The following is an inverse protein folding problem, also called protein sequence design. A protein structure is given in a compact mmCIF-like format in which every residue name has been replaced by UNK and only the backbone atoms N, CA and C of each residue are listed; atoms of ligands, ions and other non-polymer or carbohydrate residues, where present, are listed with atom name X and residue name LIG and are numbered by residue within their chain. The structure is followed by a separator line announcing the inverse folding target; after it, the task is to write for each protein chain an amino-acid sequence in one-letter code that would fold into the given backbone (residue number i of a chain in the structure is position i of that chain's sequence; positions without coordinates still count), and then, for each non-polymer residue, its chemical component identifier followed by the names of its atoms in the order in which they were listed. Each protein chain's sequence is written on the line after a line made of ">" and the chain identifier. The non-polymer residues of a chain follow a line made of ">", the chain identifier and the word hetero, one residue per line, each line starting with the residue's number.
data_IF_166466148514
#
_entry.id   IF_166466148514
#
_cell.length_a   1.000
_cell.length_b   1.000
_cell.length_c   1.000
_cell.angle_alpha   90.00
_cell.angle_beta   90.00
_cell.angle_gamma   90.00
#
_symmetry.space_group_name_H-M   'P 1'
#
loop_
_entity.id
_entity.type
_entity.pdbx_description
1 polymer ?
#
# COMPACT_ATOMS: atom_id res chain seq x y z
N UNK A 1 -16.32 -6.75 16.26
CA UNK A 1 -16.15 -7.33 18.04
C UNK A 1 -16.01 -8.90 17.38
N UNK A 2 -16.73 -9.75 17.02
CA UNK A 2 -16.62 -11.60 17.01
C UNK A 2 -15.50 -11.75 16.56
N UNK A 3 -15.15 -11.01 15.16
CA UNK A 3 -13.70 -11.21 13.91
C UNK A 3 -12.81 -11.09 15.23
N UNK A 4 -12.35 -9.54 16.18
CA UNK A 4 -11.15 -9.26 17.14
C UNK A 4 -10.89 -10.23 18.10
N UNK A 5 -12.40 -10.67 18.36
CA UNK A 5 -12.45 -11.85 19.20
C UNK A 5 -11.72 -13.53 19.16
N UNK A 6 -11.98 -13.30 17.80
CA UNK A 6 -11.13 -14.71 17.55
C UNK A 6 -9.36 -14.64 17.06
N UNK A 7 -9.30 -12.98 16.69
CA UNK A 7 -7.67 -13.11 16.71
C UNK A 7 -6.85 -12.56 17.75
N UNK A 8 -7.62 -12.38 18.72
CA UNK A 8 -6.97 -11.52 20.13
C UNK A 8 -6.68 -13.61 20.78
N UNK A 9 -7.88 -14.59 20.64
CA UNK A 9 -8.06 -15.69 21.14
C UNK A 9 -7.10 -16.86 20.34
N UNK A 10 -6.19 -16.39 19.18
CA UNK A 10 -5.89 -16.84 18.47
C UNK A 10 -4.14 -16.34 19.24
N UNK A 11 -3.73 -15.11 19.33
CA UNK A 11 -2.78 -14.89 20.16
C UNK A 11 -2.43 -15.58 21.50
N UNK A 12 -3.60 -15.48 22.59
CA UNK A 12 -3.21 -15.93 23.89
C UNK A 12 -2.38 -17.57 23.64
N UNK A 13 -2.85 -18.53 22.97
CA UNK A 13 -2.73 -19.53 22.04
C UNK A 13 -1.20 -19.39 21.96
N UNK A 14 -1.16 -19.07 20.91
CA UNK A 14 0.46 -18.74 20.03
C UNK A 14 1.14 -18.32 21.24
N UNK A 15 1.10 -17.44 22.08
CA UNK A 15 2.46 -16.40 22.90
C UNK A 15 2.71 -17.13 24.28
N UNK A 16 1.56 -18.70 24.41
CA UNK A 16 2.19 -19.97 24.78
C UNK A 16 2.87 -20.80 24.48
N UNK A 17 2.40 -21.28 23.41
CA UNK A 17 3.22 -22.23 22.33
C UNK A 17 4.50 -21.48 21.60
N UNK A 18 4.49 -20.38 22.08
CA UNK A 18 5.63 -19.71 21.20
C UNK A 18 7.00 -20.06 22.10
N UNK A 19 6.81 -19.50 23.52
CA UNK A 19 7.40 -19.21 24.45
C UNK A 19 8.20 -21.03 24.74
N UNK A 20 7.11 -22.15 24.27
CA UNK A 20 7.86 -23.85 24.58
C UNK A 20 8.47 -23.15 22.90
N UNK A 21 8.34 -22.85 21.70
CA UNK A 21 9.08 -23.39 20.52
C UNK A 21 10.34 -22.66 20.86
N UNK A 22 10.26 -21.22 21.32
CA UNK A 22 11.43 -20.91 21.28
C UNK A 22 12.61 -21.67 22.29
N UNK A 23 12.10 -22.22 22.94
CA UNK A 23 13.21 -23.08 23.40
C UNK A 23 13.64 -24.37 23.22
N UNK A 24 13.31 -24.89 22.09
CA UNK A 24 14.37 -25.37 20.81
C UNK A 24 14.71 -25.00 19.93
N UNK A 25 14.82 -23.44 19.61
CA UNK A 25 15.76 -22.86 18.56
C UNK A 25 16.90 -22.47 19.08
N UNK A 26 18.21 -22.35 18.53
CA UNK A 26 19.30 -21.69 18.89
C UNK A 26 19.17 -20.05 18.61
N UNK A 27 20.46 -19.55 19.72
CA UNK A 27 20.68 -18.17 19.79
C UNK A 27 19.70 -17.32 18.92
N UNK A 28 20.31 -17.42 17.47
CA UNK A 28 19.76 -16.53 16.19
C UNK A 28 18.06 -16.95 16.32
N UNK A 29 17.89 -18.40 16.14
CA UNK A 29 16.35 -18.59 15.66
C UNK A 29 15.50 -17.78 16.85
N UNK A 30 15.80 -18.10 18.12
CA UNK A 30 15.54 -16.93 19.27
C UNK A 30 15.20 -15.34 19.02
N UNK A 31 16.14 -14.76 18.61
CA UNK A 31 16.28 -13.43 18.32
C UNK A 31 15.67 -13.15 17.34
N UNK A 32 15.71 -13.87 15.79
CA UNK A 32 14.77 -13.30 14.94
C UNK A 32 13.12 -13.57 15.22
N UNK A 33 12.75 -14.28 16.18
CA UNK A 33 11.88 -14.85 17.01
C UNK A 33 10.96 -13.67 17.56
N UNK A 34 11.77 -12.86 18.99
CA UNK A 34 11.23 -12.44 19.67
C UNK A 34 11.19 -10.84 18.74
N UNK A 35 12.24 -10.63 18.19
CA UNK A 35 11.89 -9.22 16.89
C UNK A 35 10.42 -9.56 16.48
N UNK A 36 10.21 -10.86 15.93
CA UNK A 36 9.15 -10.96 14.79
C UNK A 36 7.74 -10.65 15.86
N UNK A 37 7.42 -11.09 16.83
CA UNK A 37 6.68 -10.86 18.35
C UNK A 37 6.26 -9.51 18.66
N UNK A 38 7.35 -8.51 19.21
CA UNK A 38 7.06 -7.31 19.09
C UNK A 38 6.73 -7.32 18.07
N UNK A 39 7.25 -6.71 16.83
CA UNK A 39 6.72 -6.18 15.72
C UNK A 39 5.21 -6.20 15.65
N UNK A 40 4.65 -7.50 16.09
CA UNK A 40 3.27 -8.19 16.01
C UNK A 40 2.25 -7.11 16.77
N UNK A 41 2.87 -7.28 18.39
CA UNK A 41 2.57 -6.31 19.37
C UNK A 41 2.27 -4.80 19.07
N UNK A 42 3.29 -4.43 18.78
CA UNK A 42 3.32 -3.04 17.71
C UNK A 42 2.47 -2.76 17.13
N UNK A 43 2.33 -3.64 16.14
CA UNK A 43 1.19 -3.39 15.29
C UNK A 43 0.21 -3.36 15.55
N UNK A 44 -0.50 -4.39 16.36
CA UNK A 44 -1.94 -4.69 16.92
C UNK A 44 -2.20 -3.10 17.61
N UNK A 45 -1.22 -2.89 18.43
CA UNK A 45 -1.41 -1.67 19.37
C UNK A 45 -1.64 -0.52 18.62
N UNK A 46 -1.08 -0.64 17.59
CA UNK A 46 -1.18 0.56 16.50
C UNK A 46 -2.46 0.78 16.15
N UNK A 47 -2.76 -0.25 15.62
CA UNK A 47 -4.13 -0.66 14.60
C UNK A 47 -5.46 -0.26 16.04
N UNK A 48 -5.06 -0.32 17.11
CA UNK A 48 -5.97 -0.27 18.38
C UNK A 48 -5.89 1.25 18.40
N UNK A 49 -4.85 1.70 18.73
CA UNK A 49 -4.88 3.25 19.04
C UNK A 49 -5.66 3.94 17.61
N UNK A 50 -5.62 3.81 16.19
CA UNK A 50 -5.76 4.48 15.28
C UNK A 50 -7.64 4.08 15.23
N UNK A 51 -8.13 2.94 15.93
CA UNK A 51 -9.51 2.86 16.25
C UNK A 51 -9.97 4.10 17.05
N UNK A 52 -9.32 4.16 18.38
CA UNK A 52 -9.65 4.68 19.67
C UNK A 52 -9.31 6.38 19.81
N UNK A 53 -8.59 6.73 18.86
CA UNK A 53 -8.35 7.91 18.30
C UNK A 53 -9.53 8.43 18.04
N UNK A 54 -10.16 9.04 18.42
CA UNK A 54 -11.10 10.32 17.80
C UNK A 54 -11.08 11.19 17.12
N UNK A 55 -12.24 11.93 16.53
CA UNK A 55 -12.03 13.32 16.24
C UNK A 55 -11.22 14.12 17.10
N UNK A 56 -11.84 14.03 18.12
CA UNK A 56 -10.80 14.98 18.89
C UNK A 56 -9.11 14.86 19.17
N UNK A 57 -8.63 13.92 18.36
CA UNK A 57 -6.94 14.13 18.55
C UNK A 57 -6.59 15.51 17.53
N UNK A 58 -6.80 16.58 18.57
CA UNK A 58 -6.12 17.61 18.19
C UNK A 58 -4.69 18.01 17.20
N UNK A 59 -4.07 16.65 17.19
CA UNK A 59 -2.49 16.89 16.51
C UNK A 59 -3.10 17.30 14.87
N UNK A 60 -3.84 16.07 14.42
CA UNK A 60 -4.22 16.43 12.91
C UNK A 60 -4.95 17.77 12.44
N UNK A 61 -5.82 18.08 13.00
CA UNK A 61 -6.31 19.71 12.97
C UNK A 61 -4.78 20.68 13.36
N UNK A 62 -3.74 20.84 14.11
CA UNK A 62 -2.67 21.25 14.62
C UNK A 62 -1.86 21.57 13.21
N UNK A 63 -1.32 19.83 12.79
CA UNK A 63 -0.47 19.83 11.79
C UNK A 63 -1.24 20.16 10.55
N UNK A 64 -2.63 20.10 9.97
CA UNK A 64 -2.98 20.51 8.95
C UNK A 64 -3.32 22.44 8.99
N UNK A 65 -3.41 22.87 10.22
CA UNK A 65 -3.51 24.50 10.36
C UNK A 65 -2.01 25.24 10.30
N UNK A 66 -0.88 24.48 10.74
CA UNK A 66 0.28 25.03 10.68
C UNK A 66 1.25 24.19 9.67
N UNK A 67 0.91 23.67 8.64
CA UNK A 67 1.31 22.83 7.62
C UNK A 67 2.97 23.37 6.73
N UNK A 68 2.23 24.83 6.42
CA UNK A 68 3.37 25.56 5.63
C UNK A 68 4.56 26.29 7.16
N UNK A 69 4.19 26.10 8.11
CA UNK A 69 4.81 26.85 9.16
C UNK A 69 5.76 25.63 9.60
N UNK A 70 5.59 24.40 9.67
CA UNK A 70 5.91 23.39 9.93
C UNK A 70 7.17 22.90 8.57
N UNK A 71 6.96 22.89 7.61
CA UNK A 71 7.49 22.99 6.32
C UNK A 71 8.81 23.85 6.69
N UNK A 72 8.60 25.43 7.06
CA UNK A 72 9.84 26.07 6.96
C UNK A 72 10.99 25.87 7.99
N UNK A 73 10.25 25.05 9.17
CA UNK A 73 10.85 24.68 10.15
C UNK A 73 11.58 23.27 10.11
N UNK A 74 10.82 22.40 9.71
CA UNK A 74 11.11 20.82 9.73
C UNK A 74 12.03 20.53 8.12
N UNK A 75 11.35 21.35 7.38
CA UNK A 75 11.73 21.01 5.69
C UNK A 75 13.42 20.43 5.62
N UNK A 76 13.37 19.69 4.59
CA UNK A 76 14.73 18.70 4.58
C UNK A 76 15.22 19.49 2.93
N UNK A 77 13.98 19.17 2.35
CA UNK A 77 14.73 19.51 0.95
C UNK A 77 15.08 18.54 -0.05
N UNK A 78 15.31 17.33 0.33
CA UNK A 78 16.71 16.48 -0.17
C UNK A 78 15.58 15.66 -1.17
N UNK A 79 16.57 15.28 -2.03
CA UNK A 79 16.12 13.98 -2.84
C UNK A 79 16.93 12.68 -2.46
N UNK A 80 15.88 11.58 -2.64
CA UNK A 80 15.83 10.13 -1.89
C UNK A 80 15.82 9.51 -3.06
N UNK A 81 16.74 8.52 -3.45
CA UNK A 81 16.92 7.42 -4.16
C UNK A 81 15.42 6.78 -4.47
N UNK A 82 14.64 5.95 -2.75
CA UNK A 82 13.30 5.32 -2.73
C UNK A 82 12.68 5.20 -1.27
N UNK A 83 11.65 4.83 -0.96
CA UNK A 83 11.22 4.60 -0.21
C UNK A 83 11.64 4.37 1.29
N UNK A 84 12.93 3.27 1.50
CA UNK A 84 13.77 2.79 2.05
C UNK A 84 14.59 4.36 2.80
N UNK A 85 15.24 5.01 1.59
CA UNK A 85 16.00 6.07 2.18
C UNK A 85 15.09 7.55 2.65
N UNK A 86 13.81 7.19 2.05
CA UNK A 86 12.96 8.07 2.18
C UNK A 86 12.55 7.85 4.10
N UNK A 87 12.39 6.57 4.46
CA UNK A 87 11.91 6.18 5.66
C UNK A 87 13.16 6.47 6.96
N UNK A 88 14.56 6.25 6.22
CA UNK A 88 15.67 6.43 7.35
C UNK A 88 15.39 8.57 7.39
N UNK A 89 15.72 9.07 6.62
CA UNK A 89 15.39 10.41 6.69
C UNK A 89 13.84 10.84 7.46
N UNK A 90 13.32 9.89 7.72
CA UNK A 90 11.92 10.37 8.31
C UNK A 90 11.97 10.11 9.78
N UNK A 91 12.92 9.18 9.86
CA UNK A 91 13.06 8.86 11.46
C UNK A 91 14.03 9.79 12.08
N UNK A 92 14.99 9.92 11.57
CA UNK A 92 15.99 11.00 12.53
C UNK A 92 15.32 12.40 12.59
N UNK A 93 14.11 12.87 11.98
CA UNK A 93 13.70 13.75 12.67
C UNK A 93 13.12 14.01 13.56
N UNK A 94 13.37 15.74 14.10
CA UNK A 94 12.53 15.57 15.67
C UNK A 94 10.97 15.73 15.48
N UNK A 95 10.14 14.93 15.91
CA UNK A 95 8.80 14.59 15.88
C UNK A 95 7.92 16.14 16.98
N UNK A 96 9.23 16.06 17.62
CA UNK A 96 8.75 16.99 18.88
C UNK A 96 8.02 18.76 18.29
N UNK A 97 8.89 18.92 17.28
CA UNK A 97 9.24 20.27 16.42
C UNK A 97 7.67 20.08 15.51
N UNK A 98 7.64 19.11 15.14
CA UNK A 98 5.92 18.83 14.03
C UNK A 98 5.11 18.83 14.59
N UNK A 99 4.91 18.02 16.16
CA UNK A 99 3.80 17.91 16.81
C UNK A 99 3.87 19.40 18.17
N UNK A 100 4.81 20.17 18.15
CA UNK A 100 4.77 21.21 19.17
C UNK A 100 4.54 20.73 20.35
N UNK A 101 5.46 19.55 20.48
CA UNK A 101 5.71 19.45 22.27
C UNK A 101 7.23 19.95 22.44
N UNK A 102 6.82 20.43 23.68
CA UNK A 102 7.83 21.24 24.44
C UNK A 102 8.38 20.67 25.72
N UNK A 103 8.88 19.57 25.56
CA UNK A 103 9.36 18.70 26.59
C UNK A 103 10.85 18.01 26.32
N UNK A 104 11.68 17.73 27.43
CA UNK A 104 13.01 17.63 27.13
C UNK A 104 12.86 16.15 26.90
N UNK A 105 14.12 15.49 26.63
CA UNK A 105 14.70 14.23 26.34
C UNK A 105 14.53 13.50 27.75
N UNK A 106 14.25 12.37 27.75
CA UNK A 106 14.51 11.22 29.33
C UNK A 106 13.52 11.90 30.31
N UNK A 107 12.24 12.77 30.11
CA UNK A 107 11.53 13.39 30.77
C UNK A 107 10.37 13.02 30.76
N UNK A 108 9.35 12.39 31.85
CA UNK A 108 8.13 11.72 31.11
C UNK A 108 7.06 13.00 31.88
N UNK A 109 6.82 12.60 30.32
CA UNK A 109 4.69 13.52 30.24
C UNK A 109 3.63 12.87 29.73
N UNK A 110 2.76 13.21 30.33
CA UNK A 110 1.20 13.00 29.99
C UNK A 110 1.03 13.28 28.68
N UNK A 111 0.82 12.39 27.83
CA UNK A 111 1.18 12.07 26.27
C UNK A 111 -0.70 11.92 26.00
N UNK A 112 -0.98 13.42 25.91
CA UNK A 112 -2.62 13.43 24.67
C UNK A 112 -2.90 13.06 23.25
N UNK A 113 -2.04 12.52 22.73
CA UNK A 113 -1.67 11.78 21.79
C UNK A 113 -2.50 10.56 21.78
N UNK A 114 -2.32 10.13 22.84
CA UNK A 114 -3.22 8.70 23.11
C UNK A 114 -4.24 8.22 23.83
N UNK A 115 -5.54 7.51 23.17
CA UNK A 115 -5.91 7.48 24.55
C UNK A 115 -5.42 5.94 24.91
N UNK A 116 -5.14 5.49 26.47
CA UNK A 116 -4.49 4.79 26.91
C UNK A 116 -5.52 3.69 26.90
N UNK A 117 -5.30 2.48 26.31
CA UNK A 117 -6.27 1.20 27.09
C UNK A 117 -5.51 0.57 27.29
N UNK A 118 -5.55 0.28 28.39
CA UNK A 118 -5.29 -0.42 29.55
C UNK A 118 -5.53 -2.16 29.59
N UNK A 119 -4.99 -2.93 29.76
CA UNK A 119 -5.69 -4.05 29.86
C UNK A 119 -5.13 -4.78 31.19
N UNK A 120 -6.22 -5.43 32.45
CA UNK A 120 -5.54 -6.36 33.29
C UNK A 120 -6.71 -7.67 32.90
N UNK A 121 -5.14 -8.40 32.67
CA UNK A 121 -5.46 -9.74 32.21
C UNK A 121 -5.25 -10.70 33.60
N UNK A 122 -5.53 -11.55 33.61
CA UNK A 122 -5.72 -12.81 34.88
C UNK A 122 -5.91 -14.41 34.42
N UNK A 123 -5.80 -15.10 35.32
CA UNK A 123 -5.92 -16.95 34.78
C UNK A 123 -6.31 -17.18 36.36
N UNK A 124 -7.73 -18.14 36.23
CA UNK A 124 -8.21 -18.43 37.51
C UNK A 124 -8.96 -19.86 36.80
N UNK A 125 -9.33 -20.44 38.47
CA UNK A 125 -8.99 -22.52 37.74
C UNK A 125 -10.57 -22.37 38.29
N UNK A 126 -11.13 -21.24 38.49
CA UNK A 126 -12.61 -22.01 38.16
C UNK A 126 -13.47 -21.06 37.65
N UNK A 127 -14.96 -21.03 37.30
CA UNK A 127 -15.83 -19.86 37.07
C UNK A 127 -15.66 -19.06 38.53
N UNK A 128 -16.12 -19.21 39.45
CA UNK A 128 -16.60 -18.45 40.84
C UNK A 128 -15.33 -17.69 40.88
N UNK A 129 -14.21 -18.29 40.98
CA UNK A 129 -12.78 -17.30 41.11
C UNK A 129 -12.72 -16.28 39.95
N UNK A 130 -12.88 -16.15 38.70
CA UNK A 130 -12.54 -15.42 37.36
C UNK A 130 -13.63 -14.13 37.78
N UNK A 131 -14.88 -14.36 38.20
CA UNK A 131 -16.09 -13.75 38.20
C UNK A 131 -15.64 -12.71 39.52
N UNK A 132 -15.37 -13.36 40.40
CA UNK A 132 -15.06 -12.79 41.64
C UNK A 132 -13.47 -11.74 41.46
N UNK A 133 -12.77 -12.40 40.33
CA UNK A 133 -11.17 -11.29 40.40
C UNK A 133 -11.91 -10.19 39.14
N UNK A 134 -12.76 -10.73 38.13
CA UNK A 134 -13.35 -9.50 37.50
C UNK A 134 -13.92 -8.65 38.10
N UNK A 135 -14.57 -8.98 38.99
CA UNK A 135 -15.73 -7.92 40.06
C UNK A 135 -14.84 -7.10 40.13
N UNK A 136 -13.94 -7.53 41.36
CA UNK A 136 -12.41 -6.63 42.10
C UNK A 136 -12.04 -5.40 41.52
N UNK A 137 -11.46 -6.81 40.08
CA UNK A 137 -10.31 -5.42 39.14
C UNK A 137 -11.53 -3.82 38.78
N UNK A 138 -13.13 -4.78 38.58
CA UNK A 138 -13.94 -3.65 37.79
C UNK A 138 -14.23 -2.67 39.08
N UNK A 139 -14.35 -3.18 40.42
CA UNK A 139 -14.55 -1.97 41.35
C UNK A 139 -13.19 -1.17 41.67
N UNK A 140 -12.06 -1.83 41.41
CA UNK A 140 -11.09 -0.99 41.70
C UNK A 140 -10.70 -0.07 40.60
N UNK A 141 -11.13 -0.10 39.50
CA UNK A 141 -10.85 0.60 38.19
C UNK A 141 -12.37 1.77 38.15
N UNK A 142 -13.09 1.76 38.42
CA UNK A 142 -14.07 2.37 39.08
C UNK A 142 -13.80 3.72 39.98
N UNK A 143 -13.42 3.26 41.26
CA UNK A 143 -12.69 3.81 42.61
C UNK A 143 -11.31 4.88 41.53
N UNK A 144 -11.38 4.70 40.67
CA UNK A 144 -10.20 5.55 39.66
C UNK A 144 -10.41 6.56 38.31
N UNK A 145 -11.93 6.74 38.18
CA UNK A 145 -12.02 7.29 37.48
C UNK A 145 -12.03 6.43 35.69
N UNK A 146 -11.77 5.17 35.57
CA UNK A 146 -11.30 4.86 34.09
C UNK A 146 -12.64 3.98 33.70
N UNK A 147 -12.52 4.73 32.22
CA UNK A 147 -14.07 4.53 31.51
C UNK A 147 -13.59 2.70 30.81
N UNK A 148 -14.35 1.70 31.47
CA UNK A 148 -14.53 0.31 31.43
C UNK A 148 -14.63 0.42 29.85
N UNK A 149 -14.25 -0.30 28.78
CA UNK A 149 -14.64 -0.31 27.20
C UNK A 149 -14.71 -1.72 26.85
N UNK A 150 -14.35 -2.47 27.82
CA UNK A 150 -14.83 -4.24 27.51
C UNK A 150 -14.16 -4.98 28.26
N UNK A 151 -15.01 -6.25 28.68
CA UNK A 151 -14.78 -7.50 29.67
C UNK A 151 -15.02 -8.46 28.96
N UNK A 152 -13.62 -9.27 28.72
CA UNK A 152 -14.25 -10.49 28.37
C UNK A 152 -13.77 -11.44 29.18
N UNK A 153 -14.30 -12.78 28.95
CA UNK A 153 -14.35 -13.97 30.59
C UNK A 153 -14.33 -15.09 29.44
N UNK A 154 -13.41 -15.65 29.52
CA UNK A 154 -13.37 -17.19 28.32
C UNK A 154 -12.92 -18.29 29.55
N UNK A 155 -13.02 -19.68 28.88
CA UNK A 155 -12.64 -20.61 29.52
C UNK A 155 -11.93 -21.83 28.64
N UNK A 156 -10.29 -21.82 28.80
CA UNK A 156 -9.74 -22.84 27.66
C UNK A 156 -10.07 -23.91 28.19
N UNK A 157 -9.33 -24.72 27.04
CA UNK A 157 -9.71 -26.00 26.49
C UNK A 157 -8.83 -26.79 28.13
N UNK A 158 -7.68 -26.86 28.80
CA UNK A 158 -7.01 -27.41 29.39
C UNK A 158 -8.19 -26.65 31.18
N UNK A 159 -9.53 -26.52 31.49
CA UNK A 159 -10.24 -25.87 32.42
C UNK A 159 -10.12 -24.67 32.89
N UNK A 160 -8.81 -23.64 32.49
CA UNK A 160 -8.44 -22.87 33.22
C UNK A 160 -9.29 -21.75 32.46
N UNK A 161 -10.06 -20.71 33.44
CA UNK A 161 -10.96 -19.35 32.95
C UNK A 161 -9.61 -18.55 33.25
N UNK A 162 -10.36 -17.51 31.88
CA UNK A 162 -9.61 -16.32 31.54
C UNK A 162 -9.99 -15.16 31.52
N UNK A 163 -9.52 -14.10 32.32
CA UNK A 163 -10.46 -12.79 31.98
C UNK A 163 -9.38 -11.85 31.53
N UNK A 164 -10.20 -10.98 30.66
CA UNK A 164 -9.16 -9.75 29.84
C UNK A 164 -10.88 -8.46 30.03
N UNK A 165 -9.56 -7.44 31.25
CA UNK A 165 -10.74 -5.78 31.11
C UNK A 165 -9.91 -4.98 30.75
N UNK A 166 -10.77 -4.79 29.51
CA UNK A 166 -10.21 -3.09 29.06
C UNK A 166 -10.81 -2.06 29.50
N UNK A 167 -9.89 -0.66 29.85
CA UNK A 167 -10.36 0.54 30.16
C UNK A 167 -9.37 1.73 29.48
N UNK A 168 -10.22 2.88 29.53
CA UNK A 168 -9.53 3.76 29.34
C UNK A 168 -8.79 4.69 30.04
N UNK A 169 -8.02 4.90 29.45
CA UNK A 169 -7.05 6.31 30.80
C UNK A 169 -6.80 7.21 29.87
N UNK A 170 -7.11 8.80 30.52
CA UNK A 170 -6.74 9.92 29.98
C UNK A 170 -5.11 10.11 30.30
N UNK A 171 -4.41 10.01 29.07
CA UNK A 171 -3.07 10.25 28.97
C UNK A 171 -2.05 9.48 29.63
N UNK A 172 -1.19 8.62 28.63
CA UNK A 172 0.00 7.95 28.82
C UNK A 172 0.79 8.26 28.83
N UNK A 173 1.56 8.05 30.43
CA UNK A 173 2.83 8.10 30.67
C UNK A 173 4.19 7.65 29.63
N UNK A 174 4.27 8.73 29.19
CA UNK A 174 5.46 8.76 27.95
C UNK A 174 7.16 9.34 28.07
N UNK A 175 7.72 8.85 27.18
CA UNK A 175 9.05 9.96 27.33
C UNK A 175 9.74 9.80 25.95
N UNK A 176 10.67 10.82 25.49
CA UNK A 176 11.13 10.39 24.33
C UNK A 176 12.61 11.03 24.88
N UNK A 177 13.17 9.29 23.63
CA UNK A 177 14.39 9.74 23.04
C UNK A 177 14.99 9.29 22.19
N UNK A 178 15.98 8.93 21.78
CA UNK A 178 17.12 9.58 20.53
C UNK A 178 17.92 8.14 20.78
N UNK A 179 17.32 7.20 19.92
CA UNK A 179 18.28 5.75 19.97
C UNK A 179 18.20 5.10 18.25
N UNK A 180 19.76 5.11 18.25
CA UNK A 180 20.64 5.31 16.86
C UNK A 180 20.01 5.93 15.44
N UNK A 181 20.10 7.95 16.67
CA UNK A 181 19.88 8.46 15.38
C UNK A 181 18.53 8.83 15.19
N UNK A 182 17.07 7.85 15.88
CA UNK A 182 16.03 7.99 15.53
C UNK A 182 15.47 8.41 16.36
N UNK A 183 13.98 9.18 16.78
CA UNK A 183 13.41 10.11 17.33
C UNK A 183 12.57 8.62 17.83
N UNK A 184 12.30 8.84 19.34
CA UNK A 184 11.12 7.31 19.77
C UNK A 184 10.86 7.94 20.45
N UNK A 185 9.17 7.47 20.95
CA UNK A 185 8.37 8.24 22.13
C UNK A 185 8.44 6.25 22.90
N UNK A 186 8.62 6.60 23.97
CA UNK A 186 8.27 5.18 24.54
C UNK A 186 7.73 5.48 25.63
N UNK A 187 7.25 3.62 26.13
CA UNK A 187 5.68 3.94 26.91
C UNK A 187 6.39 2.66 27.24
N UNK A 188 5.68 2.34 28.33
CA UNK A 188 5.72 0.79 29.37
C UNK A 188 4.10 0.65 28.79
N UNK A 189 4.38 -0.84 29.35
CA UNK A 189 2.90 -1.59 28.88
C UNK A 189 3.55 -2.89 30.11
N UNK A 190 2.22 -2.83 30.73
CA UNK A 190 1.92 -3.67 31.89
C UNK A 190 1.29 -5.26 31.76
N UNK A 191 1.98 -5.79 32.02
CA UNK A 191 1.45 -7.50 31.61
C UNK A 191 1.55 -7.90 32.91
N UNK A 192 -0.05 -8.55 33.53
CA UNK A 192 -0.25 -9.42 34.29
C UNK A 192 0.46 -8.82 35.70
N UNK A 193 0.35 -7.74 35.58
CA UNK A 193 0.86 -6.93 37.48
C UNK A 193 2.20 -7.46 37.65
N UNK A 194 2.79 -7.85 36.47
CA UNK A 194 4.66 -8.45 37.02
C UNK A 194 5.38 -8.53 36.24
N UNK A 195 5.21 -8.26 34.74
CA UNK A 195 6.35 -8.10 33.17
C UNK A 195 5.96 -6.61 32.69
N UNK A 196 7.16 -5.64 32.65
CA UNK A 196 6.71 -4.65 31.71
C UNK A 196 7.17 -4.87 30.53
N UNK A 197 7.12 -4.42 29.74
CA UNK A 197 7.31 -4.14 27.93
C UNK A 197 7.27 -2.97 27.81
N UNK A 198 8.58 -2.65 27.02
CA UNK A 198 8.91 -1.00 27.03
C UNK A 198 8.87 -1.05 25.85
N UNK A 199 7.46 -0.59 25.00
CA UNK A 199 7.30 -0.12 23.85
C UNK A 199 7.68 1.04 23.02
N UNK A 200 7.99 1.36 22.03
CA UNK A 200 7.89 2.97 21.43
C UNK A 200 7.35 3.06 20.15
N UNK A 201 7.03 4.00 19.66
CA UNK A 201 7.14 4.71 18.34
C UNK A 201 7.27 5.66 17.99
N UNK A 202 7.99 5.20 16.60
CA UNK A 202 8.52 6.15 15.86
C UNK A 202 7.79 7.25 15.29
N UNK A 203 8.08 8.89 14.55
CA UNK A 203 6.92 9.60 13.22
C UNK A 203 6.31 9.31 12.88
N UNK A 204 6.34 8.07 11.94
CA UNK A 204 6.06 6.74 10.83
C UNK A 204 4.42 6.46 11.69
N UNK A 205 5.01 5.75 13.04
CA UNK A 205 3.74 5.38 13.78
C UNK A 205 2.98 6.34 14.21
N UNK A 206 3.60 7.33 14.42
CA UNK A 206 2.82 8.66 15.43
C UNK A 206 1.46 9.25 14.07
N UNK A 207 2.36 9.46 12.79
CA UNK A 207 1.31 9.63 11.82
C UNK A 207 0.23 8.86 11.17
N UNK A 208 0.90 7.60 11.55
CA UNK A 208 -0.46 6.23 11.36
C UNK A 208 -1.79 6.43 11.84
N UNK A 209 -1.32 6.86 13.33
CA UNK A 209 -2.37 6.72 14.81
C UNK A 209 -2.81 8.46 14.50
N UNK A 210 -2.26 9.45 14.28
CA UNK A 210 -3.20 10.93 13.96
C UNK A 210 -3.65 10.79 12.84
N UNK A 211 -3.34 10.39 11.73
CA UNK A 211 -4.66 10.39 10.34
C UNK A 211 -4.94 9.05 10.47
N UNK A 212 -5.46 8.11 11.05
CA UNK A 212 -5.46 6.38 11.05
C UNK A 212 -5.84 5.97 9.50
N UNK A 213 -3.86 5.89 9.19
CA UNK A 213 -4.05 5.52 7.83
C UNK A 213 -3.00 4.65 8.14
N UNK A 214 -2.54 3.64 6.77
CA UNK A 214 -1.72 3.02 6.42
C UNK A 214 -0.56 3.76 6.42
N UNK A 215 0.78 3.11 6.87
CA UNK A 215 1.94 3.08 7.12
C UNK A 215 2.83 3.96 5.79
N UNK A 216 2.32 3.36 4.72
CA UNK A 216 2.49 3.73 3.17
C UNK A 216 1.89 5.33 2.82
N UNK A 217 1.00 5.59 3.47
CA UNK A 217 0.32 7.02 3.39
C UNK A 217 0.68 7.83 4.54
N UNK A 218 1.18 7.91 5.68
CA UNK A 218 1.71 7.78 6.72
C UNK A 218 3.43 8.61 6.26
N UNK A 219 3.86 8.00 5.19
CA UNK A 219 5.57 8.21 4.82
C UNK A 219 5.28 9.28 3.94
N UNK A 220 3.88 8.91 3.32
CA UNK A 220 4.12 10.25 2.11
C UNK A 220 3.43 10.96 2.44
N UNK A 221 2.74 11.69 3.51
CA UNK A 221 2.65 12.76 4.22
C UNK A 221 3.25 13.27 4.86
N UNK A 222 4.43 12.68 5.74
CA UNK A 222 5.67 12.98 6.01
C UNK A 222 6.61 13.93 4.91
N UNK A 223 6.80 12.57 3.84
CA UNK A 223 7.66 13.24 2.96
C UNK A 223 7.21 14.67 2.15
N UNK A 224 5.65 15.01 2.19
CA UNK A 224 5.00 16.29 1.70
C UNK A 224 5.12 17.18 2.53
N UNK A 225 5.37 16.78 3.89
CA UNK A 225 5.44 17.92 5.16
C UNK A 225 7.08 18.39 5.35
N UNK A 226 7.83 17.47 4.66
CA UNK A 226 9.31 17.55 5.29
C UNK A 226 9.82 18.07 3.59
N UNK A 227 9.26 17.88 2.52
CA UNK A 227 9.79 18.27 1.44
C UNK A 227 11.06 17.61 0.73
N UNK A 228 10.61 16.13 1.12
CA UNK A 228 11.24 14.76 0.41
C UNK A 228 10.67 14.36 -0.45
N UNK A 229 11.79 14.73 -1.73
CA UNK A 229 11.40 14.04 -2.83
C UNK A 229 12.06 12.79 -3.45
N UNK A 230 10.72 11.21 -3.62
CA UNK A 230 11.52 10.21 -3.78
C UNK A 230 11.60 10.21 -5.64
N UNK A 231 13.21 9.95 -6.09
CA UNK A 231 13.33 9.82 -7.21
C UNK A 231 12.87 9.01 -7.90
N UNK A 232 12.60 7.59 -7.68
CA UNK A 232 12.02 6.66 -8.33
C UNK A 232 10.28 7.10 -9.15
N UNK A 233 9.78 7.63 -7.87
CA UNK A 233 8.48 8.12 -7.88
C UNK A 233 8.40 9.39 -8.60
N UNK A 234 9.35 10.46 -8.86
CA UNK A 234 9.13 11.59 -9.46
C UNK A 234 9.64 10.87 -11.15
N UNK A 235 10.20 10.00 -11.50
CA UNK A 235 10.63 9.71 -12.64
C UNK A 235 9.44 9.06 -14.07
N UNK A 236 9.14 8.29 -12.81
CA UNK A 236 8.04 7.15 -12.78
C UNK A 236 6.55 8.61 -13.58
N UNK A 237 6.66 9.73 -12.07
CA UNK A 237 5.87 10.91 -12.80
C UNK A 237 5.40 11.47 -14.02
N UNK A 238 6.96 11.63 -14.58
CA UNK A 238 7.85 12.06 -15.58
C UNK A 238 6.91 11.74 -16.93
N UNK A 239 7.42 10.30 -16.67
CA UNK A 239 7.33 9.57 -17.79
C UNK A 239 5.81 9.33 -18.32
N UNK A 240 5.04 9.51 -17.33
CA UNK A 240 3.41 9.04 -17.33
C UNK A 240 3.51 10.81 -17.82
N UNK A 241 3.67 11.66 -17.48
CA UNK A 241 3.42 13.13 -17.88
C UNK A 241 3.88 13.25 -19.10
N UNK A 242 4.69 12.76 -19.62
CA UNK A 242 5.51 12.68 -21.25
C UNK A 242 4.49 11.79 -21.79
N UNK A 243 4.07 10.64 -21.80
CA UNK A 243 3.38 10.02 -22.58
C UNK A 243 2.04 10.69 -22.98
N UNK A 244 1.45 11.28 -21.29
CA UNK A 244 -0.13 11.95 -21.66
C UNK A 244 0.16 12.93 -22.68
N UNK A 245 1.29 13.63 -22.62
CA UNK A 245 1.40 15.31 -23.35
C UNK A 245 1.57 14.63 -24.72
N UNK A 246 2.41 13.26 -25.23
CA UNK A 246 2.32 13.28 -26.07
C UNK A 246 1.15 12.37 -27.10
N UNK A 247 0.89 11.45 -26.41
CA UNK A 247 -0.99 11.66 -27.01
C UNK A 247 -1.88 12.54 -26.85
N UNK A 248 -2.02 13.84 -26.10
CA UNK A 248 -2.85 14.57 -26.01
C UNK A 248 -2.63 15.25 -27.30
N UNK A 249 -1.28 15.39 -27.94
CA UNK A 249 -0.60 16.18 -29.13
C UNK A 249 -1.40 15.51 -30.62
N UNK A 250 -2.33 15.43 -30.50
CA UNK A 250 -3.13 14.66 -31.82
C UNK A 250 -2.34 15.53 -33.46
N UNK A 251 -2.00 16.40 -33.43
CA UNK A 251 -1.39 16.73 -34.72
C UNK A 251 -0.16 15.94 -34.85
N UNK A 252 0.80 16.42 -33.53
CA UNK A 252 2.09 15.42 -33.77
C UNK A 252 2.04 13.51 -34.67
N UNK A 253 0.96 13.25 -33.43
CA UNK A 253 0.58 11.93 -34.13
C UNK A 253 0.13 11.62 -35.58
N UNK A 254 -1.16 12.59 -35.78
CA UNK A 254 -1.41 12.75 -37.07
C UNK A 254 -0.04 13.44 -38.35
N UNK A 255 0.87 13.89 -37.98
CA UNK A 255 1.47 14.43 -39.38
C UNK A 255 2.47 13.40 -39.42
N UNK A 256 3.18 13.01 -38.51
CA UNK A 256 4.12 11.43 -37.98
C UNK A 256 3.96 10.30 -38.31
N UNK A 257 2.62 10.10 -37.83
CA UNK A 257 2.48 8.26 -37.74
C UNK A 257 0.95 8.49 -37.93
N UNK A 258 0.68 9.00 -39.30
CA UNK A 258 -0.84 8.91 -40.06
C UNK A 258 -1.64 7.85 -39.69
N UNK A 259 -0.81 6.68 -40.29
CA UNK A 259 -1.74 5.01 -39.93
C UNK A 259 -1.92 4.95 -38.40
N UNK A 260 -1.13 4.98 -37.86
CA UNK A 260 -1.49 4.57 -35.96
C UNK A 260 -2.47 5.85 -35.54
N UNK A 261 -1.90 7.32 -36.24
CA UNK A 261 -3.02 8.03 -35.39
C UNK A 261 -4.26 7.84 -36.15
N UNK A 262 -4.85 7.41 -37.04
CA UNK A 262 -6.23 6.80 -37.74
C UNK A 262 -6.98 5.68 -37.02
N UNK A 263 -6.02 4.40 -36.95
CA UNK A 263 -6.44 3.50 -35.47
C UNK A 263 -6.66 3.57 -34.37
N UNK A 264 -5.97 4.54 -33.89
CA UNK A 264 -6.18 4.80 -32.24
C UNK A 264 -6.96 6.71 -31.87
N UNK A 265 -7.32 7.04 -33.10
CA UNK A 265 -7.77 8.26 -32.70
C UNK A 265 -8.93 8.42 -31.69
N UNK A 266 -10.21 7.22 -32.01
CA UNK A 266 -11.75 6.96 -31.94
C UNK A 266 -11.49 6.69 -30.32
N UNK A 267 -10.58 6.10 -29.61
CA UNK A 267 -10.03 4.83 -28.62
C UNK A 267 -9.16 5.74 -27.83
N UNK A 268 -8.54 6.66 -27.76
CA UNK A 268 -7.31 7.52 -27.49
C UNK A 268 -7.60 7.73 -26.05
N UNK A 269 -8.56 8.18 -25.51
CA UNK A 269 -9.24 8.62 -24.40
C UNK A 269 -8.94 7.48 -23.19
N UNK A 270 -9.82 5.99 -23.85
CA UNK A 270 -9.27 4.57 -23.04
C UNK A 270 -7.38 4.93 -23.02
N UNK A 271 -6.73 5.30 -23.81
CA UNK A 271 -5.44 4.82 -23.58
C UNK A 271 -4.88 6.20 -21.98
N UNK A 272 -5.43 7.31 -22.46
CA UNK A 272 -5.58 8.11 -21.40
C UNK A 272 -6.09 7.68 -20.17
N UNK A 273 -6.96 7.16 -20.12
CA UNK A 273 -7.22 6.73 -18.65
C UNK A 273 -6.77 5.40 -18.50
N UNK A 274 -6.24 4.53 -18.85
CA UNK A 274 -5.23 3.79 -18.63
C UNK A 274 -4.19 4.37 -17.97
N UNK A 275 -3.27 5.36 -18.48
CA UNK A 275 -2.39 6.46 -18.42
C UNK A 275 -2.81 6.95 -16.94
N UNK A 276 -3.34 7.74 -16.68
CA UNK A 276 -4.25 8.00 -15.27
C UNK A 276 -4.27 6.89 -14.27
N UNK A 277 -4.98 6.17 -14.16
CA UNK A 277 -4.94 4.80 -12.98
C UNK A 277 -3.26 4.31 -13.12
N UNK A 278 -2.12 4.08 -14.36
CA UNK A 278 -1.25 3.55 -14.24
C UNK A 278 -0.49 4.87 -13.04
N UNK A 279 -0.41 6.15 -13.29
CA UNK A 279 -0.12 7.18 -12.28
C UNK A 279 -0.55 7.30 -11.03
N UNK A 280 -1.71 6.89 -10.57
CA UNK A 280 -2.50 6.72 -9.40
C UNK A 280 -1.72 5.63 -9.03
N UNK A 281 -1.24 4.75 -9.82
CA UNK A 281 -0.71 3.19 -8.90
C UNK A 281 0.88 3.62 -8.82
N UNK A 282 1.43 4.68 -9.30
CA UNK A 282 3.14 4.77 -8.55
C UNK A 282 2.99 5.18 -7.28
N UNK A 283 3.90 4.43 -6.55
CA UNK A 283 3.77 4.29 -5.35
C UNK A 283 5.20 3.60 -4.70
N UNK A 284 5.74 2.94 -4.88
CA UNK A 284 6.98 2.37 -4.28
C UNK A 284 8.01 1.37 -5.23
N UNK A 285 9.12 1.86 -5.55
CA UNK A 285 9.73 0.88 -6.32
C UNK A 285 9.37 -0.61 -5.86
N UNK A 286 9.20 -0.96 -5.16
CA UNK A 286 8.83 -2.74 -4.27
C UNK A 286 7.73 -2.72 -4.98
N UNK A 287 7.18 -2.32 -5.63
CA UNK A 287 5.63 -2.42 -6.30
C UNK A 287 5.80 -2.61 -7.84
N UNK A 288 7.37 -2.41 -8.47
CA UNK A 288 7.99 -2.48 -9.67
C UNK A 288 8.33 -3.51 -10.25
N UNK A 289 8.43 -3.59 -11.63
CA UNK A 289 9.13 -4.83 -11.94
C UNK A 289 10.11 -4.17 -12.94
N UNK A 290 11.58 -4.61 -12.89
CA UNK A 290 12.08 -3.93 -13.90
C UNK A 290 12.12 -2.23 -13.76
N UNK A 291 12.14 -2.01 -12.75
CA UNK A 291 12.53 -0.31 -12.40
C UNK A 291 10.95 0.24 -12.79
N UNK A 292 10.21 -0.44 -13.78
CA UNK A 292 8.55 0.29 -13.74
C UNK A 292 8.03 -0.03 -12.87
N UNK A 293 6.84 0.84 -13.03
CA UNK A 293 5.67 1.17 -12.22
C UNK A 293 4.68 0.02 -12.64
N UNK A 294 3.98 -1.26 -11.69
CA UNK A 294 2.89 -1.77 -12.46
C UNK A 294 1.98 -1.52 -11.85
N UNK A 295 0.99 -1.27 -12.66
CA UNK A 295 -0.80 -1.22 -12.11
C UNK A 295 -1.54 -2.18 -12.43
N UNK A 296 -2.60 -2.19 -11.98
CA UNK A 296 -3.90 -3.27 -12.12
C UNK A 296 -5.08 -2.35 -12.15
N UNK A 297 -5.81 -3.05 -13.42
CA UNK A 297 -7.45 -2.61 -13.68
C UNK A 297 -8.04 -3.44 -14.10
N UNK A 298 -9.32 -3.79 -13.76
CA UNK A 298 -10.23 -4.57 -14.60
C UNK A 298 -11.01 -4.05 -15.35
N UNK A 299 -11.31 -4.95 -16.56
CA UNK A 299 -12.49 -4.26 -17.61
C UNK A 299 -13.98 -3.36 -16.89
N UNK A 300 -14.59 -4.37 -15.71
CA UNK A 300 -15.14 -3.63 -15.08
C UNK A 300 -15.52 -2.28 -14.50
N UNK A 301 -14.15 -2.23 -13.98
CA UNK A 301 -13.85 -0.64 -13.09
C UNK A 301 -13.46 0.04 -14.39
N UNK A 302 -12.83 0.20 -15.58
CA UNK A 302 -13.00 0.84 -16.31
C UNK A 302 -14.48 1.35 -17.52
N UNK A 303 -14.83 0.25 -17.56
CA UNK A 303 -16.51 0.75 -17.95
C UNK A 303 -17.07 1.34 -16.89
N UNK A 304 -17.11 0.84 -15.73
CA UNK A 304 -17.88 2.13 -14.49
C UNK A 304 -17.26 3.27 -14.62
N UNK A 305 -15.58 3.63 -14.90
CA UNK A 305 -15.55 5.20 -14.74
C UNK A 305 -15.56 5.37 -16.17
N UNK A 306 -15.79 5.27 -16.89
CA UNK A 306 -16.20 5.86 -18.49
C UNK A 306 -17.21 5.92 -18.19
N UNK A 307 -18.51 5.01 -18.03
CA UNK A 307 -19.93 5.84 -17.37
C UNK A 307 -20.35 6.60 -16.53
N UNK A 308 -19.37 6.82 -15.20
CA UNK A 308 -19.21 8.18 -14.84
C UNK A 308 -18.86 9.63 -15.28
N UNK A 309 -17.61 9.16 -16.25
CA UNK A 309 -17.28 10.34 -16.98
C UNK A 309 -18.21 10.97 -17.77
N UNK A 310 -19.20 9.78 -18.83
CA UNK A 310 -19.81 10.58 -19.48
C UNK A 310 -21.30 11.27 -19.05
N UNK A 311 -21.33 11.11 -17.25
CA UNK A 311 -22.51 12.04 -16.94
C UNK A 311 -22.14 13.29 -17.02
N UNK A 312 -20.75 13.56 -16.60
CA UNK A 312 -20.15 14.64 -17.08
C UNK A 312 -19.83 15.53 -18.69
N UNK A 313 -19.34 14.54 -19.32
CA UNK A 313 -19.11 14.59 -20.59
C UNK A 313 -19.87 13.67 -21.46
N UNK A 314 -20.40 14.04 -22.77
CA UNK A 314 -21.48 13.65 -23.35
C UNK A 314 -20.95 13.35 -24.76
N UNK A 315 -19.28 13.35 -24.71
CA UNK A 315 -18.94 12.81 -25.96
C UNK A 315 -18.13 11.87 -25.68
N UNK A 316 -18.01 11.01 -24.32
CA UNK A 316 -17.91 9.88 -23.99
C UNK A 316 -18.88 8.93 -24.41
N UNK A 317 -18.31 7.90 -25.45
CA UNK A 317 -19.26 6.71 -25.74
C UNK A 317 -19.05 5.80 -24.94
N UNK A 318 -19.84 5.46 -24.60
CA UNK A 318 -19.72 3.93 -23.61
C UNK A 318 -19.54 2.88 -24.02
N UNK A 319 -18.65 1.80 -23.09
CA UNK A 319 -17.95 0.59 -24.69
C UNK A 319 -18.29 0.21 -23.11
N UNK A 320 -18.93 -1.74 -23.47
CA UNK A 320 -18.87 -2.43 -22.49
C UNK A 320 -17.17 -2.87 -22.48
N UNK A 321 -17.35 -3.66 -21.11
CA UNK A 321 -16.22 -4.77 -20.72
C UNK A 321 -15.45 -5.54 -22.21
N UNK A 322 -16.68 -6.24 -22.70
CA UNK A 322 -15.67 -6.97 -23.86
C UNK A 322 -15.17 -6.00 -25.26
N UNK A 323 -15.50 -5.42 -25.17
CA UNK A 323 -15.01 -3.91 -26.14
C UNK A 323 -13.56 -3.30 -25.68
N UNK A 324 -13.63 -3.18 -24.32
CA UNK A 324 -12.15 -2.61 -23.46
C UNK A 324 -11.53 -3.80 -23.21
N UNK A 325 -11.49 -4.80 -23.00
CA UNK A 325 -10.47 -5.45 -23.48
C UNK A 325 -10.03 -5.93 -24.25
N UNK A 326 -10.44 -5.68 -25.77
CA UNK A 326 -10.21 -5.53 -26.97
C UNK A 326 -8.88 -4.93 -27.37
N UNK A 327 -9.96 -3.74 -27.08
CA UNK A 327 -8.94 -2.13 -27.13
C UNK A 327 -7.96 -2.18 -26.75
N UNK A 328 -7.85 -2.88 -25.08
CA UNK A 328 -6.73 -2.48 -24.33
C UNK A 328 -5.37 -4.25 -24.85
N UNK A 329 -6.16 -4.78 -25.64
CA UNK A 329 -5.56 -5.98 -25.94
C UNK A 329 -4.41 -5.31 -27.02
N UNK A 330 -5.53 -4.28 -27.97
CA UNK A 330 -4.97 -3.96 -28.95
C UNK A 330 -3.79 -2.89 -28.81
N UNK A 331 -3.50 -1.75 -27.67
CA UNK A 331 -2.82 -0.99 -27.14
C UNK A 331 -1.62 -1.82 -27.24
N UNK A 332 -1.68 -3.15 -25.88
CA UNK A 332 -0.70 -4.21 -25.92
C UNK A 332 -0.08 -4.52 -27.39
N UNK A 333 -0.75 -4.61 -28.16
CA UNK A 333 -0.42 -5.50 -29.88
C UNK A 333 0.94 -4.26 -30.08
N UNK A 334 0.43 -2.57 -29.81
CA UNK A 334 1.20 -1.28 -30.10
C UNK A 334 2.31 -1.26 -29.59
N UNK A 335 2.11 -1.92 -28.37
CA UNK A 335 3.56 -1.74 -27.42
C UNK A 335 3.21 -0.60 -26.46
N UNK A 336 1.82 0.29 -26.81
CA UNK A 336 1.85 1.06 -25.30
C UNK A 336 1.78 0.30 -24.43
N UNK A 337 1.11 -0.40 -23.72
CA UNK A 337 1.29 -1.69 -22.67
C UNK A 337 1.92 -2.65 -22.60
N UNK A 338 2.53 -3.35 -21.86
CA UNK A 338 2.80 -4.50 -21.22
C UNK A 338 2.19 -4.91 -20.10
N UNK A 339 1.73 -6.38 -20.58
CA UNK A 339 1.30 -7.08 -19.88
C UNK A 339 2.20 -8.03 -18.95
N UNK A 340 2.00 -7.88 -17.98
CA UNK A 340 2.74 -8.46 -16.85
C UNK A 340 2.54 -9.87 -16.14
N UNK A 341 3.58 -10.74 -16.08
CA UNK A 341 3.17 -12.13 -15.92
C UNK A 341 3.08 -12.36 -14.40
N UNK A 342 2.09 -12.98 -13.86
CA UNK A 342 1.59 -12.94 -12.08
C UNK A 342 3.21 -13.58 -11.28
N UNK A 343 4.03 -14.12 -12.02
CA UNK A 343 5.24 -14.53 -11.73
C UNK A 343 6.18 -13.29 -11.47
N UNK A 344 5.68 -12.53 -12.36
CA UNK A 344 6.44 -11.23 -12.12
C UNK A 344 6.58 -9.86 -11.23
N UNK A 345 4.88 -10.40 -10.75
CA UNK A 345 4.45 -9.09 -9.91
C UNK A 345 4.79 -9.60 -8.33
N UNK A 346 5.46 -8.28 -8.07
CA UNK A 346 5.60 -8.08 -6.43
C UNK A 346 4.70 -8.97 -5.64
N UNK A 347 4.73 -10.11 -4.51
CA UNK A 347 3.66 -10.48 -4.05
C UNK A 347 3.28 -9.76 -3.13
N UNK A 348 3.36 -8.28 -2.73
CA UNK A 348 2.94 -7.50 -1.90
C UNK A 348 1.79 -6.94 -3.25
N UNK A 349 1.80 -6.57 -4.09
CA UNK A 349 0.52 -6.39 -4.63
C UNK A 349 -0.16 -7.29 -5.24
N UNK A 350 0.20 -8.94 -5.82
CA UNK A 350 -0.65 -9.54 -5.51
C UNK A 350 -1.55 -10.26 -4.34
N UNK A 351 -1.64 -9.58 -3.40
CA UNK A 351 -2.13 -9.93 -2.10
C UNK A 351 -3.16 -8.45 -1.88
N UNK A 352 -3.34 -7.47 -2.55
CA UNK A 352 -3.96 -6.31 -2.77
C UNK A 352 -5.22 -7.25 -3.27
N UNK A 353 -5.05 -7.50 -4.40
CA UNK A 353 -6.13 -8.16 -5.40
C UNK A 353 -6.46 -9.77 -5.16
N UNK A 354 -5.97 -10.47 -3.85
CA UNK A 354 -6.05 -12.44 -3.60
C UNK A 354 -7.65 -11.55 -3.46
N UNK A 355 -8.00 -12.92 -4.33
CA UNK A 355 -9.53 -13.06 -4.32
C UNK A 355 -10.58 -12.11 -4.99
N UNK A 356 -9.51 -11.29 -6.05
CA UNK A 356 -10.20 -10.74 -7.36
C UNK A 356 -10.36 -12.00 -8.31
N UNK A 357 -11.26 -12.25 -9.34
CA UNK A 357 -11.30 -13.14 -10.31
C UNK A 357 -10.75 -12.11 -11.45
N UNK A 358 -10.22 -12.41 -12.15
CA UNK A 358 -9.73 -12.14 -13.71
C UNK A 358 -8.67 -10.50 -13.71
N UNK A 359 -7.81 -10.75 -12.90
CA UNK A 359 -6.79 -8.67 -12.89
C UNK A 359 -5.72 -9.21 -14.02
N UNK A 360 -5.41 -8.58 -14.56
CA UNK A 360 -4.26 -8.00 -15.71
C UNK A 360 -3.33 -6.93 -14.60
N UNK A 361 -2.18 -7.02 -14.79
CA UNK A 361 -1.52 -6.50 -14.35
C UNK A 361 -0.43 -5.57 -15.66
N UNK A 362 -0.13 -4.34 -15.65
CA UNK A 362 0.48 -3.74 -16.78
C UNK A 362 1.60 -2.94 -16.25
N UNK A 363 2.23 -2.72 -17.29
CA UNK A 363 3.64 -1.35 -17.01
C UNK A 363 3.10 -0.67 -18.14
N UNK A 364 3.28 0.94 -18.32
CA UNK A 364 3.13 1.53 -19.20
C UNK A 364 4.70 2.17 -19.55
N UNK A 365 4.87 1.83 -20.89
CA UNK A 365 6.84 2.07 -21.01
C UNK A 365 6.40 3.64 -21.70
N UNK A 366 7.77 3.99 -21.83
CA UNK A 366 8.11 5.15 -21.99
C UNK A 366 7.69 5.18 -23.59
N UNK A 367 7.18 6.46 -24.45
CA UNK A 367 6.26 6.39 -25.54
C UNK A 367 7.94 6.99 -26.53
N UNK A 368 8.96 6.31 -26.35
CA UNK A 368 9.64 6.96 -27.39
C UNK A 368 9.31 6.75 -29.15
N UNK A 369 9.75 7.87 -29.90
CA UNK A 369 10.13 7.81 -31.36
C UNK A 369 10.25 5.96 -32.09
N UNK A 370 11.08 5.13 -31.29
CA UNK A 370 11.04 4.22 -31.49
C UNK A 370 9.82 3.44 -31.31
N UNK A 371 9.38 2.76 -30.28
CA UNK A 371 8.18 2.70 -29.98
C UNK A 371 6.84 3.17 -30.73
N UNK A 372 6.87 4.76 -31.23
CA UNK A 372 5.40 5.00 -32.15
C UNK A 372 6.20 4.31 -33.44
N UNK A 373 7.15 3.97 -33.86
CA UNK A 373 7.86 3.40 -35.41
C UNK A 373 7.16 2.11 -35.11
N UNK A 374 7.27 1.43 -34.43
CA UNK A 374 7.02 0.02 -34.31
C UNK A 374 5.16 0.07 -33.94
N UNK A 375 4.86 1.06 -33.39
CA UNK A 375 3.83 0.71 -33.11
C UNK A 375 2.83 1.18 -34.75
N UNK A 376 3.21 2.23 -35.58
CA UNK A 376 2.34 2.31 -36.86
C UNK A 376 3.35 1.36 -38.02
N UNK A 377 4.37 0.69 -37.77
CA UNK A 377 4.42 -0.49 -38.19
C UNK A 377 3.69 -1.76 -38.03
N UNK A 378 2.77 -1.81 -37.02
CA UNK A 378 2.14 -3.00 -36.67
C UNK A 378 0.97 -2.36 -36.99
N UNK A 379 0.27 -1.59 -37.08
CA UNK A 379 -0.82 -1.04 -37.75
C UNK A 379 -0.95 -0.91 -38.90
N UNK A 380 0.28 -0.91 -39.89
CA UNK A 380 0.49 -1.22 -41.36
C UNK A 380 -0.11 -2.82 -41.44
N UNK A 381 0.51 -3.66 -40.93
CA UNK A 381 0.41 -4.91 -40.51
C UNK A 381 -1.24 -5.74 -40.40
N UNK A 382 -1.75 -4.65 -39.47
CA UNK A 382 -2.78 -4.89 -38.94
C UNK A 382 -4.14 -4.25 -40.06
N UNK A 383 -3.53 -3.73 -40.70
CA UNK A 383 -4.49 -2.71 -41.67
C UNK A 383 -4.52 -3.11 -43.38
N UNK A 384 -3.15 -3.57 -43.75
CA UNK A 384 -3.36 -4.20 -45.31
C UNK A 384 -2.24 -5.63 -45.28
N UNK A 385 -1.92 -6.32 -44.20
CA UNK A 385 -1.34 -7.30 -44.58
C UNK A 385 -2.99 -8.62 -45.16
N UNK A 386 -3.26 -8.41 -46.14
CA UNK A 386 -4.59 -9.27 -46.29
C UNK A 386 -6.49 -8.69 -45.05
N UNK A 387 -6.52 -9.19 -44.45
CA UNK A 387 -7.90 -9.16 -43.81
C UNK A 387 -7.38 -7.76 -43.01
N UNK A 388 -8.49 -6.84 -43.20
CA UNK A 388 -7.89 -5.93 -41.95
C UNK A 388 -8.81 -5.63 -40.49
N UNK A 389 -8.43 -5.13 -39.38
CA UNK A 389 -8.36 -5.82 -38.45
C UNK A 389 -8.43 -4.30 -37.62
N UNK A 390 -9.75 -4.06 -37.11
CA UNK A 390 -9.76 -2.77 -36.44
C UNK A 390 -9.69 -2.91 -34.94
N UNK A 391 -8.85 -2.04 -34.31
CA UNK A 391 -8.94 -1.93 -32.70
C UNK A 391 -9.71 -2.78 -31.68
N UNK A 392 -11.11 -2.41 -32.01
CA UNK A 392 -12.44 -3.60 -31.63
C UNK A 392 -12.51 -4.47 -32.03
N UNK A 393 -11.47 -5.43 -33.10
CA UNK A 393 -11.68 -6.34 -33.24
C UNK A 393 -10.26 -7.65 -33.24
N UNK A 394 -9.63 -7.21 -31.94
CA UNK A 394 -8.56 -7.80 -31.63
C UNK A 394 -8.88 -8.71 -30.76
N UNK A 395 -8.59 -9.95 -30.92
CA UNK A 395 -8.72 -11.17 -31.21
C UNK A 395 -7.57 -11.84 -30.63
N UNK A 396 -7.62 -12.92 -30.35
CA UNK A 396 -6.27 -13.72 -29.86
C UNK A 396 -5.60 -14.42 -31.28
N UNK A 397 -6.81 -14.79 -31.76
CA UNK A 397 -6.99 -15.24 -33.34
C UNK A 397 -6.43 -14.37 -34.07
N UNK A 398 -7.09 -12.75 -34.17
CA UNK A 398 -6.85 -12.02 -35.29
C UNK A 398 -5.35 -11.91 -34.65
N UNK A 399 -4.78 -11.73 -33.52
CA UNK A 399 -3.42 -11.50 -33.28
C UNK A 399 -2.30 -12.38 -33.53
N UNK A 400 -2.33 -13.39 -33.60
CA UNK A 400 -1.64 -14.93 -34.03
C UNK A 400 -1.71 -14.46 -35.14
N UNK A 401 -2.86 -14.70 -35.92
CA UNK A 401 -2.60 -14.42 -37.35
C UNK A 401 -2.02 -13.24 -38.18
N UNK A 402 -1.98 -12.06 -37.55
CA UNK A 402 -1.16 -11.30 -38.19
C UNK A 402 0.49 -10.31 -37.50
N UNK A 403 0.69 -11.62 -36.41
CA UNK A 403 1.29 -11.40 -35.56
C UNK A 403 2.57 -12.54 -35.11
N UNK A 404 1.93 -13.42 -35.00
CA UNK A 404 2.62 -15.04 -34.91
C UNK A 404 2.21 -15.12 -33.43
N UNK A 405 3.06 -15.90 -33.03
CA UNK A 405 2.48 -16.87 -31.49
C UNK A 405 3.39 -16.12 -30.40
N UNK A 406 4.53 -15.89 -30.99
CA UNK A 406 5.21 -14.66 -29.31
C UNK A 406 4.48 -13.54 -29.69
N UNK A 407 3.99 -13.02 -30.43
CA UNK A 407 3.19 -11.46 -29.86
C UNK A 407 2.10 -11.84 -29.10
N UNK A 408 1.73 -13.33 -30.10
CA UNK A 408 0.23 -13.24 -29.32
C UNK A 408 0.24 -13.66 -27.73
N UNK A 409 1.12 -14.50 -27.50
CA UNK A 409 1.19 -15.28 -26.07
C UNK A 409 1.44 -14.14 -25.04
N UNK A 410 2.62 -13.20 -25.20
CA UNK A 410 2.99 -11.79 -24.47
C UNK A 410 1.04 -11.12 -24.03
N UNK A 411 -0.02 -11.16 -25.23
CA UNK A 411 -0.88 -10.31 -25.06
C UNK A 411 -1.76 -11.46 -24.42
N UNK A 412 -2.05 -12.65 -25.05
CA UNK A 412 -3.18 -13.57 -24.29
C UNK A 412 -2.56 -14.42 -23.40
N UNK A 413 -1.23 -15.28 -23.16
CA UNK A 413 -0.85 -16.09 -23.03
C UNK A 413 -1.45 -15.87 -21.57
N UNK A 414 -1.70 -17.44 -20.67
CA UNK A 414 -1.82 -17.48 -19.32
C UNK A 414 -0.75 -17.71 -19.01
N UNK A 415 -0.61 -16.13 -18.16
CA UNK A 415 0.85 -16.16 -17.57
C UNK A 415 0.60 -17.06 -15.84
N UNK A 416 0.89 -18.04 -16.24
CA UNK A 416 0.86 -19.83 -15.77
C UNK A 416 1.78 -20.58 -16.07
N UNK A 417 3.15 -20.63 -16.24
CA UNK A 417 4.35 -20.73 -16.70
C UNK A 417 5.18 -20.34 -17.05
N UNK A 418 6.72 -19.91 -16.65
CA UNK A 418 8.17 -20.23 -17.13
C UNK A 418 8.11 -19.19 -18.78
N UNK A 419 8.19 -17.94 -18.93
CA UNK A 419 9.28 -17.37 -19.76
C UNK A 419 10.49 -16.35 -19.43
N UNK A 420 11.39 -16.98 -18.84
CA UNK A 420 12.54 -16.15 -18.50
C UNK A 420 13.03 -15.60 -19.79
N UNK A 421 13.37 -14.39 -19.69
CA UNK A 421 14.74 -13.91 -20.15
C UNK A 421 14.47 -13.84 -21.94
N UNK A 422 14.04 -12.45 -22.56
CA UNK A 422 14.54 -12.41 -23.63
C UNK A 422 13.98 -11.02 -24.42
N UNK A 423 14.31 -10.00 -23.62
CA UNK A 423 14.02 -8.76 -24.02
C UNK A 423 15.30 -7.82 -24.87
N UNK A 424 16.28 -8.36 -24.92
CA UNK A 424 17.23 -8.40 -25.77
C UNK A 424 18.19 -9.46 -26.81
N UNK A 425 17.68 -9.15 -28.13
CA UNK A 425 17.84 -10.08 -29.68
C UNK A 425 16.70 -10.85 -29.91
N UNK A 426 16.07 -10.62 -30.59
CA UNK A 426 15.56 -10.48 -32.17
C UNK A 426 15.39 -9.14 -32.76
N UNK A 427 16.10 -8.36 -33.52
CA UNK A 427 15.76 -7.35 -34.51
C UNK A 427 17.00 -7.40 -35.95
N UNK A 428 18.08 -8.71 -35.65
CA UNK A 428 19.12 -8.25 -36.77
C UNK A 428 18.56 -8.80 -38.30
N UNK A 429 16.86 -9.47 -38.41
CA UNK A 429 16.90 -10.01 -39.25
C UNK A 429 15.62 -9.97 -40.03
N UNK A 430 15.85 -8.71 -40.54
CA UNK A 430 14.80 -7.99 -41.91
C UNK A 430 16.01 -6.52 -41.89
N UNK A 431 16.48 -7.39 -42.92
CA UNK A 431 17.84 -6.41 -43.60
C UNK A 431 18.13 -7.62 -44.65
N UNK A 432 18.06 -8.03 -45.97
CA UNK A 432 18.18 -8.08 -47.05
C UNK A 432 16.52 -8.51 -48.02
#
# INVERSE_FOLDING_TARGET
>A
MKTMENSMKRELIELGVNRLRANHLGEIGKEAYYTSMIANILRQDIDLQKKLVNKECGYKGYIEANKEKIKSICGLNVIVEDHDEAVKVIRQQDFRKILNLDYNFKESFESNIFLVVEAVEGLCNSEEEVNFEVHNELEALDKGKKEVINVSIDQAENKIWTYSIYYKIRNRQVYIYLVNNEYKLFFFRGFNNKEVIEESYDIINLFEIIYNTNTYTAINLLCDLLNIKIQYVEEQRLKYSFNRTLIQNRELLKSMYLPLYKYTYKHIYLLEQLLEEGEKNITTNKNSFNEENIFFCSGEYIEDKLMFLKEHDKKIKPIKQNQICKLVNAFCALGFLIKVGKENVPQRLRKVVEGKKEINYYIVPKYTDELLLQAEARVRILKYSGRSVSATAMTEENCREKFGDNLCEMIYGTYTKENKSEFNEVDTKVST
#
